data_IF_371540727649
#
_entry.id   IF_371540727649
#
_cell.length_a   1.000
_cell.length_b   1.000
_cell.length_c   1.000
_cell.angle_alpha   90.00
_cell.angle_beta   90.00
_cell.angle_gamma   90.00
#
_symmetry.space_group_name_H-M   'P 1'
#
loop_
_entity.id
_entity.type
_entity.pdbx_description
1 polymer ?
#
# COMPACT_ATOMS: atom_id res chain seq x y z
N UNK A 1 -2.32 10.24 -11.49
CA UNK A 1 -1.54 11.27 -12.84
C UNK A 1 -1.86 11.00 -14.27
N UNK A 2 -2.50 9.82 -15.12
CA UNK A 2 -2.86 9.86 -16.40
C UNK A 2 -4.12 10.57 -16.20
N UNK A 3 -4.62 10.54 -15.41
CA UNK A 3 -6.31 11.39 -15.32
C UNK A 3 -6.28 12.59 -15.95
N UNK A 4 -5.41 13.38 -15.67
CA UNK A 4 -4.63 14.81 -15.93
C UNK A 4 -4.43 14.76 -17.09
N UNK A 5 -3.48 13.97 -17.37
CA UNK A 5 -2.61 13.87 -18.84
C UNK A 5 -3.57 13.35 -20.31
N UNK A 6 -4.53 12.75 -19.59
CA UNK A 6 -5.60 12.55 -20.96
C UNK A 6 -6.84 13.11 -20.66
N UNK A 7 -7.19 14.47 -20.13
CA UNK A 7 -7.87 15.22 -20.33
C UNK A 7 -9.50 14.89 -19.22
N UNK A 8 -9.27 13.84 -18.72
CA UNK A 8 -10.56 12.96 -18.38
C UNK A 8 -10.17 13.00 -16.31
N UNK A 9 -10.82 14.53 -16.02
CA UNK A 9 -10.34 14.61 -14.57
C UNK A 9 -12.03 13.99 -13.79
N UNK A 10 -13.01 14.02 -14.77
CA UNK A 10 -14.49 12.95 -14.41
C UNK A 10 -13.98 11.78 -13.81
N UNK A 11 -12.78 10.67 -14.56
CA UNK A 11 -13.20 9.45 -13.98
C UNK A 11 -12.32 9.42 -13.10
N UNK A 12 -11.30 10.40 -12.71
CA UNK A 12 -10.93 10.02 -11.09
C UNK A 12 -12.14 10.27 -9.72
N UNK A 13 -13.38 11.08 -10.34
CA UNK A 13 -14.51 10.87 -9.17
C UNK A 13 -15.30 9.75 -9.17
N UNK A 14 -15.10 9.12 -10.01
CA UNK A 14 -15.57 7.83 -10.09
C UNK A 14 -14.98 6.78 -9.47
N UNK A 15 -13.89 7.19 -9.46
CA UNK A 15 -13.06 5.84 -9.32
C UNK A 15 -13.06 6.21 -7.68
N UNK A 16 -13.37 8.01 -7.21
CA UNK A 16 -12.88 7.54 -5.87
C UNK A 16 -14.54 7.47 -4.92
N UNK A 17 -15.49 7.71 -5.96
CA UNK A 17 -16.66 7.30 -5.39
C UNK A 17 -17.08 5.75 -5.03
N UNK A 18 -16.98 5.21 -6.28
CA UNK A 18 -16.53 3.49 -6.48
C UNK A 18 -15.76 3.12 -4.61
N UNK A 19 -14.30 3.62 -4.52
CA UNK A 19 -14.20 2.87 -3.20
C UNK A 19 -14.93 3.68 -1.97
N UNK A 20 -15.22 4.97 -2.37
CA UNK A 20 -16.33 5.71 -1.12
C UNK A 20 -17.49 4.80 -0.66
N UNK A 21 -18.24 4.01 -1.77
CA UNK A 21 -19.05 2.99 -1.82
C UNK A 21 -18.58 1.78 -1.01
N UNK A 22 -17.11 1.37 -1.47
CA UNK A 22 -16.71 -0.13 -0.75
C UNK A 22 -16.67 0.24 0.52
N UNK A 23 -15.93 1.70 1.26
CA UNK A 23 -15.59 2.07 2.70
C UNK A 23 -17.08 2.09 3.77
N UNK A 24 -17.94 2.22 2.87
CA UNK A 24 -19.27 2.11 3.25
C UNK A 24 -19.48 0.96 3.78
N UNK A 25 -19.81 0.09 3.11
CA UNK A 25 -20.36 -0.89 3.03
C UNK A 25 -19.54 -1.94 3.56
N UNK A 26 -18.13 -1.96 3.52
CA UNK A 26 -17.24 -2.69 4.68
C UNK A 26 -17.67 -2.32 6.04
N UNK A 27 -17.40 -0.99 6.42
CA UNK A 27 -17.79 -0.32 7.54
C UNK A 27 -19.08 -0.52 8.38
N UNK A 28 -20.03 -0.56 7.35
CA UNK A 28 -21.44 -1.11 8.14
C UNK A 28 -21.77 -2.44 8.57
N UNK A 29 -21.19 -3.08 7.64
CA UNK A 29 -21.49 -4.20 7.91
C UNK A 29 -20.56 -5.07 8.74
N UNK A 30 -19.05 -4.07 8.44
CA UNK A 30 -18.11 -5.33 9.34
C UNK A 30 -18.05 -4.58 11.19
N UNK A 31 -18.11 -3.36 10.83
CA UNK A 31 -17.70 -2.94 12.52
C UNK A 31 -18.73 -3.04 13.71
N UNK A 32 -19.86 -3.74 13.06
CA UNK A 32 -20.67 -4.56 14.59
C UNK A 32 -20.00 -5.40 15.17
N UNK A 33 -19.15 -6.27 14.24
CA UNK A 33 -18.43 -7.74 14.56
C UNK A 33 -17.05 -7.58 15.01
N UNK A 34 -16.31 -6.65 14.30
CA UNK A 34 -14.90 -6.65 13.93
C UNK A 34 -13.92 -5.17 14.87
N UNK A 35 -15.42 -4.21 15.41
CA UNK A 35 -15.10 -2.79 15.95
C UNK A 35 -14.02 -2.06 14.64
N UNK A 36 -13.07 -1.43 15.46
CA UNK A 36 -11.55 -0.97 14.40
C UNK A 36 -11.40 -1.48 13.45
N UNK A 37 -10.90 -3.21 13.70
CA UNK A 37 -10.24 -3.73 12.98
C UNK A 37 -11.04 -4.25 11.21
N UNK A 38 -12.67 -3.72 11.34
CA UNK A 38 -13.35 -3.10 10.28
C UNK A 38 -13.16 -2.10 9.39
N UNK A 39 -12.69 -0.80 10.48
CA UNK A 39 -11.85 0.26 9.59
C UNK A 39 -10.42 -0.05 8.39
N UNK A 40 -9.78 -0.67 9.49
CA UNK A 40 -8.83 -0.87 8.76
C UNK A 40 -8.84 -1.90 7.69
N UNK A 41 -9.55 -2.74 7.90
CA UNK A 41 -10.22 -3.78 6.45
C UNK A 41 -10.99 -3.42 5.28
N UNK A 42 -11.73 -2.47 5.76
CA UNK A 42 -12.54 -1.07 5.00
C UNK A 42 -11.40 -1.11 3.91
N UNK A 43 -10.74 0.42 4.65
CA UNK A 43 -10.04 1.39 3.72
C UNK A 43 -9.00 0.06 3.18
N UNK A 44 -8.55 -0.52 3.28
CA UNK A 44 -7.33 -2.00 2.49
C UNK A 44 -8.05 -2.19 1.32
N UNK A 45 -9.21 -2.66 1.33
CA UNK A 45 -10.39 -3.38 0.17
C UNK A 45 -10.80 -2.17 -0.58
N UNK A 46 -10.87 -0.75 -0.08
CA UNK A 46 -10.80 0.42 -1.01
C UNK A 46 -10.12 1.03 -1.88
N UNK A 47 -8.90 0.94 -1.13
CA UNK A 47 -7.75 1.40 -1.95
C UNK A 47 -6.95 0.50 -3.17
N UNK A 48 -7.63 -1.22 -2.70
CA UNK A 48 -7.26 -2.26 -3.73
C UNK A 48 -8.14 -1.91 -5.05
N UNK A 49 -9.75 -2.02 -4.78
CA UNK A 49 -10.48 -1.66 -5.26
C UNK A 49 -10.18 0.00 -6.56
N UNK A 50 -9.95 1.15 -5.64
CA UNK A 50 -9.42 2.02 -6.29
C UNK A 50 -8.23 1.42 -7.36
N UNK A 51 -7.04 1.00 -6.97
CA UNK A 51 -6.14 0.54 -7.55
C UNK A 51 -6.44 -0.63 -8.64
N UNK A 52 -7.24 -1.14 -8.56
CA UNK A 52 -7.62 -2.13 -9.64
C UNK A 52 -7.77 -1.58 -10.87
N UNK A 53 -9.19 -0.73 -10.83
CA UNK A 53 -10.29 0.06 -11.18
C UNK A 53 -9.09 0.99 -12.19
N UNK A 54 -8.46 1.82 -11.33
CA UNK A 54 -7.27 2.60 -11.80
C UNK A 54 -6.21 2.43 -13.36
N UNK A 55 -6.21 0.77 -12.95
CA UNK A 55 -4.69 0.47 -13.41
C UNK A 55 -5.66 -0.64 -14.89
N UNK A 56 -6.64 -1.04 -14.54
CA UNK A 56 -7.68 -1.52 -15.83
C UNK A 56 -7.75 -0.24 -16.55
N UNK A 57 -8.40 0.76 -16.15
CA UNK A 57 -9.21 1.95 -16.69
C UNK A 57 -7.20 2.73 -17.26
N UNK A 58 -6.74 2.85 -17.04
CA UNK A 58 -5.16 3.22 -17.22
C UNK A 58 -4.51 2.94 -18.38
N UNK A 59 -4.79 1.29 -18.45
CA UNK A 59 -4.04 0.80 -19.37
C UNK A 59 -4.76 0.74 -20.69
N UNK A 60 -6.22 0.92 -20.36
CA UNK A 60 -6.97 1.15 -22.06
C UNK A 60 -6.78 2.71 -22.65
N UNK A 61 -6.78 4.13 -21.40
CA UNK A 61 -5.97 5.35 -22.22
C UNK A 61 -5.28 5.91 -22.23
N UNK A 62 -4.00 5.15 -21.81
CA UNK A 62 -2.82 5.87 -21.19
C UNK A 62 -2.34 4.46 -21.02
N UNK A 63 -1.22 3.41 -21.97
CA UNK A 63 -1.02 2.35 -21.21
C UNK A 63 0.35 3.03 -20.91
N UNK A 64 0.65 2.59 -19.23
CA UNK A 64 2.20 3.12 -18.85
C UNK A 64 2.64 1.69 -18.82
N UNK A 65 4.07 1.38 -18.98
CA UNK A 65 4.70 -0.40 -18.60
C UNK A 65 5.17 -0.31 -17.29
N UNK A 66 3.92 -0.40 -16.25
CA UNK A 66 4.24 -0.69 -14.64
C UNK A 66 5.26 -1.60 -14.52
N UNK A 67 6.53 -1.70 -13.36
CA UNK A 67 7.35 -2.51 -13.47
C UNK A 67 6.68 -3.55 -11.90
N UNK A 68 5.46 -4.05 -12.38
CA UNK A 68 4.50 -5.04 -11.54
C UNK A 68 5.32 -5.76 -10.64
N UNK A 69 6.43 -6.61 -10.82
CA UNK A 69 7.30 -7.47 -10.61
C UNK A 69 7.79 -6.67 -9.39
N UNK A 70 8.58 -5.37 -9.71
CA UNK A 70 8.84 -4.53 -8.50
C UNK A 70 8.12 -4.37 -7.52
N UNK A 71 6.66 -3.99 -7.81
CA UNK A 71 6.22 -3.64 -7.12
C UNK A 71 5.46 -4.89 -5.89
N UNK A 72 5.09 -5.81 -6.47
CA UNK A 72 5.15 -7.18 -5.83
C UNK A 72 6.06 -7.51 -4.92
N UNK A 73 7.52 -7.37 -5.66
CA UNK A 73 8.78 -7.98 -4.69
C UNK A 73 8.40 -6.97 -3.38
N UNK A 74 7.92 -5.53 -3.22
CA UNK A 74 8.43 -4.52 -2.22
C UNK A 74 6.68 -5.20 -1.47
N UNK A 75 5.95 -5.63 -1.93
CA UNK A 75 4.55 -5.60 -1.05
C UNK A 75 5.23 -6.76 -0.37
N UNK A 76 6.03 -8.39 -0.93
CA UNK A 76 6.41 -9.58 -0.72
C UNK A 76 7.55 -9.77 0.74
N UNK A 77 8.40 -8.60 0.64
CA UNK A 77 9.57 -8.11 1.58
C UNK A 77 9.13 -7.65 2.76
N UNK A 78 8.10 -6.55 2.77
CA UNK A 78 7.18 -6.23 3.84
C UNK A 78 6.32 -7.04 4.18
N UNK A 79 5.46 -7.88 3.86
CA UNK A 79 5.24 -9.23 4.27
C UNK A 79 5.88 -10.34 5.21
N UNK A 80 6.84 -10.77 4.23
CA UNK A 80 8.08 -11.60 4.93
C UNK A 80 8.75 -10.95 6.88
N UNK A 81 8.59 -9.63 6.24
CA UNK A 81 9.50 -9.15 7.54
C UNK A 81 8.11 -8.84 9.04
N UNK A 82 6.88 -8.54 8.63
CA UNK A 82 5.80 -8.62 8.91
C UNK A 82 5.50 -9.79 9.65
N UNK A 83 5.77 -11.23 8.91
CA UNK A 83 5.88 -12.48 9.71
C UNK A 83 7.12 -12.76 10.36
N UNK A 84 8.13 -12.27 10.29
CA UNK A 84 9.42 -12.73 10.84
C UNK A 84 9.02 -11.93 12.57
N UNK A 85 8.59 -10.78 12.50
CA UNK A 85 8.05 -9.88 13.58
C UNK A 85 7.18 -10.78 14.64
N UNK A 86 6.39 -11.37 13.56
CA UNK A 86 4.97 -12.80 14.79
C UNK A 86 5.56 -13.34 15.23
N UNK A 87 7.18 -14.10 14.65
CA UNK A 87 7.55 -15.26 15.17
C UNK A 87 8.16 -15.14 16.24
N UNK A 88 8.69 -13.34 17.11
CA UNK A 88 9.52 -13.04 17.87
C UNK A 88 8.86 -13.36 19.44
N UNK A 89 9.47 -13.72 20.28
CA UNK A 89 8.64 -14.39 21.48
C UNK A 89 8.76 -12.94 22.42
N UNK A 90 7.51 -12.40 23.16
CA UNK A 90 7.45 -11.87 24.13
C UNK A 90 8.73 -11.15 24.97
N UNK A 91 9.17 -10.18 24.71
CA UNK A 91 10.25 -9.71 25.23
C UNK A 91 10.04 -8.20 26.15
N UNK A 92 11.11 -7.91 26.94
CA UNK A 92 10.84 -6.72 27.60
C UNK A 92 10.56 -5.45 26.57
N UNK A 93 10.17 -4.45 26.86
CA UNK A 93 8.87 -3.47 26.24
C UNK A 93 9.81 -2.70 25.15
N UNK A 94 10.87 -2.58 26.23
CA UNK A 94 12.40 -1.66 25.65
C UNK A 94 12.98 -2.24 24.27
N UNK A 95 13.05 -3.64 24.28
CA UNK A 95 13.91 -4.53 23.40
C UNK A 95 12.69 -4.92 22.00
N UNK A 96 11.39 -5.22 22.46
CA UNK A 96 10.76 -4.98 21.28
C UNK A 96 10.97 -3.90 20.43
N UNK A 97 10.71 -2.66 20.72
CA UNK A 97 10.50 -1.64 20.09
C UNK A 97 12.00 -1.47 19.18
N UNK A 98 12.91 -1.59 19.65
CA UNK A 98 14.23 -1.68 19.35
C UNK A 98 14.62 -2.70 18.11
N UNK A 99 14.31 -3.54 18.36
CA UNK A 99 13.40 -4.83 17.01
C UNK A 99 12.99 -4.67 16.13
N UNK A 100 12.17 -4.33 16.69
CA UNK A 100 11.08 -2.97 15.30
C UNK A 100 11.13 -2.43 14.84
N UNK A 101 12.12 -1.38 14.93
CA UNK A 101 12.60 -0.18 14.79
C UNK A 101 13.71 -0.50 13.83
N UNK A 102 14.33 -1.47 14.30
CA UNK A 102 15.84 -1.92 13.36
C UNK A 102 14.72 -2.88 12.38
N UNK A 103 13.93 -3.50 11.76
CA UNK A 103 13.17 -4.25 11.03
C UNK A 103 12.57 -3.29 9.85
N UNK A 104 12.27 -1.89 10.77
CA UNK A 104 11.74 -1.10 9.44
C UNK A 104 13.08 -0.17 8.91
N UNK A 105 13.89 0.00 9.27
CA UNK A 105 15.36 0.20 8.47
C UNK A 105 15.81 -0.64 8.12
N UNK A 106 15.79 -1.98 7.85
CA UNK A 106 15.90 -3.05 6.88
C UNK A 106 15.30 -3.12 6.29
N UNK A 107 14.06 -2.64 6.08
CA UNK A 107 13.02 -2.45 4.67
C UNK A 107 13.75 -1.60 4.26
N UNK A 108 13.54 -0.54 4.46
CA UNK A 108 14.12 1.08 3.98
C UNK A 108 15.49 0.79 3.26
N UNK A 109 16.29 -0.12 3.63
CA UNK A 109 17.77 -0.15 3.20
C UNK A 109 17.64 -1.39 2.11
N UNK A 110 16.38 -1.95 2.04
CA UNK A 110 16.24 -3.17 1.04
C UNK A 110 15.71 -2.57 -0.24
N UNK A 111 14.90 -1.35 0.16
CA UNK A 111 14.13 -0.62 -1.04
C UNK A 111 15.82 -0.17 -1.63
N UNK A 112 16.40 0.68 -1.01
CA UNK A 112 17.05 2.32 -1.36
C UNK A 112 18.13 0.82 -2.24
N UNK A 113 18.57 -0.52 -2.01
CA UNK A 113 19.39 -1.21 -2.77
C UNK A 113 18.71 -1.56 -3.98
N UNK A 114 17.17 -1.85 -3.65
CA UNK A 114 16.26 -2.71 -5.37
C UNK A 114 16.53 -1.22 -6.23
N UNK A 115 16.01 -0.15 -5.83
CA UNK A 115 15.99 1.02 -6.55
C UNK A 115 17.08 1.66 -7.27
N UNK A 116 18.46 1.12 -6.75
CA UNK A 116 19.72 1.78 -6.58
C UNK A 116 19.68 3.35 -6.66
N UNK A 117 18.62 4.02 -6.05
CA UNK A 117 18.86 4.94 -5.58
C UNK A 117 20.08 5.84 -4.90
N UNK A 118 21.21 5.96 -5.34
CA UNK A 118 22.45 6.83 -4.50
C UNK A 118 22.01 7.76 -3.99
N UNK A 119 22.27 7.96 -2.64
CA UNK A 119 21.49 8.86 -1.81
C UNK A 119 22.17 10.39 -2.18
N UNK A 120 23.25 10.22 -2.70
CA UNK A 120 24.26 11.45 -3.40
C UNK A 120 23.74 12.04 -4.51
N UNK A 121 21.92 11.20 -4.99
CA UNK A 121 21.71 11.90 -6.53
C UNK A 121 20.70 12.78 -5.83
N UNK A 122 19.99 12.85 -4.44
CA UNK A 122 19.27 13.56 -3.60
C UNK A 122 19.97 15.17 -4.00
N UNK A 123 20.05 15.76 -4.51
CA UNK A 123 20.88 17.22 -5.00
C UNK A 123 19.28 17.69 -5.36
N UNK A 124 18.38 18.45 -3.88
CA UNK A 124 17.38 18.88 -4.14
C UNK A 124 17.34 20.18 -5.38
#
# INVERSE_FOLDING_TARGET
MWYKLSGKTNIAIYITSLGLVVTLIVNIGFMPAYSFHASAWGHLLSYLVMLIVSTILGNKYYPIPYKWLRVLLYISVGLALYGISLLLPQMHLVAKFAIHSVLILIYIFIYLKIEKISLWKLKL
#
